data_IF_077732447243
#
_entry.id   IF_077732447243
#
_cell.length_a   1.000
_cell.length_b   1.000
_cell.length_c   1.000
_cell.angle_alpha   90.00
_cell.angle_beta   90.00
_cell.angle_gamma   90.00
#
_symmetry.space_group_name_H-M   'P 1'
#
loop_
_entity.id
_entity.type
_entity.pdbx_description
1 polymer ?
#
# COMPACT_ATOMS: atom_id res chain seq x y z
N UNK A 1 16.52 -19.10 12.54
CA UNK A 1 15.13 -18.31 12.59
C UNK A 1 15.30 -16.62 11.91
N UNK A 2 14.06 -16.32 11.60
CA UNK A 2 13.96 -14.90 11.74
C UNK A 2 14.02 -13.83 13.09
N UNK A 3 14.83 -14.26 14.01
CA UNK A 3 14.93 -13.70 15.40
C UNK A 3 15.81 -13.14 15.79
N UNK A 4 16.79 -12.27 14.49
CA UNK A 4 18.06 -11.51 14.77
C UNK A 4 18.23 -10.70 14.08
N UNK A 5 17.23 -9.95 13.46
CA UNK A 5 16.81 -8.97 12.69
C UNK A 5 17.79 -8.61 11.72
N UNK A 6 18.51 -9.74 11.11
CA UNK A 6 20.08 -9.56 10.13
C UNK A 6 18.99 -9.69 9.09
N UNK A 7 17.69 -10.65 8.96
CA UNK A 7 17.44 -10.02 7.07
C UNK A 7 16.70 -8.82 7.19
N UNK A 8 17.39 -7.75 6.69
CA UNK A 8 16.91 -6.82 5.46
C UNK A 8 16.33 -7.57 4.61
N UNK A 9 15.66 -8.56 4.36
CA UNK A 9 15.21 -8.54 2.96
C UNK A 9 15.39 -7.20 2.06
N UNK A 10 15.38 -7.35 1.49
CA UNK A 10 15.90 -6.00 -0.28
C UNK A 10 14.13 -5.26 0.11
N UNK A 11 13.46 -4.31 0.75
CA UNK A 11 12.51 -3.84 0.81
C UNK A 11 12.03 -2.95 -0.38
N UNK A 12 11.09 -3.31 -1.26
CA UNK A 12 10.81 -2.64 -2.52
C UNK A 12 9.60 -1.85 -2.70
N UNK A 13 9.29 -0.61 -2.83
CA UNK A 13 8.34 0.05 -2.93
C UNK A 13 7.64 -0.62 -4.59
N UNK A 14 6.62 -1.15 -4.03
CA UNK A 14 5.23 -1.02 -5.23
C UNK A 14 4.78 -0.09 -6.18
N UNK A 15 4.85 0.58 -6.84
CA UNK A 15 4.39 1.54 -7.67
C UNK A 15 2.99 1.27 -8.06
N UNK A 16 2.07 2.15 -7.78
CA UNK A 16 1.00 2.38 -8.85
C UNK A 16 0.82 3.29 -9.88
N UNK A 17 0.96 2.85 -10.78
CA UNK A 17 0.86 4.22 -11.93
C UNK A 17 -0.61 5.01 -12.32
N UNK A 18 -0.85 5.42 -12.28
CA UNK A 18 -2.18 6.35 -13.15
C UNK A 18 -1.79 7.23 -14.16
N UNK A 19 -2.75 7.25 -14.92
CA UNK A 19 -3.11 8.23 -16.17
C UNK A 19 -4.18 9.35 -15.38
N UNK A 20 -3.21 10.13 -15.29
CA UNK A 20 -3.84 11.54 -14.24
C UNK A 20 -5.38 11.73 -15.06
N UNK A 21 -5.91 11.51 -16.56
CA UNK A 21 -7.11 11.75 -17.06
C UNK A 21 -8.13 11.19 -16.35
N UNK A 22 -7.89 9.67 -15.70
CA UNK A 22 -8.49 8.25 -15.25
C UNK A 22 -8.57 8.62 -13.95
N UNK A 23 -8.28 9.64 -13.07
CA UNK A 23 -8.56 9.61 -11.51
C UNK A 23 -9.62 8.75 -10.90
N UNK A 24 -10.51 9.54 -11.51
CA UNK A 24 -11.94 8.97 -11.34
C UNK A 24 -12.83 7.32 -11.30
N UNK A 25 -11.73 6.93 -12.12
CA UNK A 25 -12.14 5.47 -12.54
C UNK A 25 -11.57 4.57 -11.20
N UNK A 26 -10.38 5.12 -10.88
CA UNK A 26 -9.69 4.50 -10.16
C UNK A 26 -9.24 4.72 -8.53
N UNK A 27 -9.97 5.57 -8.46
CA UNK A 27 -9.95 6.03 -6.83
C UNK A 27 -10.49 5.71 -6.22
N UNK A 28 -12.05 4.81 -6.29
CA UNK A 28 -12.28 3.43 -5.29
C UNK A 28 -11.58 2.48 -4.84
N UNK A 29 -10.70 1.74 -6.14
CA UNK A 29 -9.56 0.73 -5.96
C UNK A 29 -8.46 1.37 -5.04
N UNK A 30 -8.21 2.61 -4.84
CA UNK A 30 -7.33 3.20 -4.34
C UNK A 30 -7.61 3.22 -2.99
N UNK A 31 -8.97 3.86 -2.61
CA UNK A 31 -9.39 3.92 -1.32
C UNK A 31 -9.51 2.52 -0.58
N UNK A 32 -10.32 1.26 -1.14
CA UNK A 32 -10.19 0.16 -1.11
C UNK A 32 -9.00 -0.37 -0.31
N UNK A 33 -7.87 0.02 -1.32
CA UNK A 33 -6.31 -0.69 -1.66
C UNK A 33 -6.11 -0.30 -0.14
N UNK A 34 -6.17 1.15 0.43
CA UNK A 34 -5.63 1.99 1.74
C UNK A 34 -6.42 1.47 2.93
N UNK A 35 -7.48 0.87 2.59
CA UNK A 35 -8.75 0.30 4.27
C UNK A 35 -7.84 -0.82 4.36
N UNK A 36 -8.19 -1.01 5.81
CA UNK A 36 -7.96 -2.53 6.78
C UNK A 36 -7.79 -3.48 6.15
N UNK A 37 -8.86 -3.72 5.46
CA UNK A 37 -9.54 -4.72 4.57
C UNK A 37 -8.12 -5.01 3.59
N UNK A 38 -8.30 -3.94 2.43
CA UNK A 38 -7.26 -3.94 1.27
C UNK A 38 -5.92 -4.33 2.38
N UNK A 39 -5.29 -3.89 3.56
CA UNK A 39 -4.14 -4.31 3.56
C UNK A 39 -4.14 -5.26 4.58
N UNK A 40 -5.04 -6.16 4.75
CA UNK A 40 -5.46 -7.46 5.66
C UNK A 40 -4.78 -8.42 3.56
N UNK A 41 -5.39 -8.19 3.37
CA UNK A 41 -5.38 -8.78 1.54
C UNK A 41 -4.05 -8.58 0.79
N UNK A 42 -3.22 -7.47 1.09
CA UNK A 42 -2.08 -6.88 0.79
C UNK A 42 -0.65 -8.07 1.87
N UNK A 43 -1.35 -8.75 2.83
CA UNK A 43 -0.43 -9.20 4.08
C UNK A 43 -1.02 -10.41 3.49
N UNK A 44 -1.74 -11.05 3.12
CA UNK A 44 -2.33 -12.17 3.15
C UNK A 44 -1.37 -12.90 1.97
N UNK A 45 -1.44 -12.30 0.53
CA UNK A 45 -0.48 -12.71 -0.15
C UNK A 45 1.52 -12.53 -0.12
N UNK A 46 1.70 -12.32 1.09
CA UNK A 46 2.87 -12.07 1.63
C UNK A 46 3.76 -10.23 1.01
N UNK A 47 2.87 -9.90 1.61
CA UNK A 47 3.46 -8.21 1.17
C UNK A 47 3.47 -7.48 2.60
N UNK A 48 3.73 -6.58 2.92
CA UNK A 48 4.15 -5.74 4.04
C UNK A 48 2.86 -4.49 3.82
N UNK A 49 1.91 -4.51 4.72
CA UNK A 49 0.77 -3.59 5.22
C UNK A 49 1.79 -2.32 5.13
N UNK A 50 0.88 -0.72 4.67
CA UNK A 50 1.66 0.10 4.58
C UNK A 50 1.66 0.49 5.85
N UNK A 51 2.92 1.37 6.35
CA UNK A 51 2.69 2.18 7.93
C UNK A 51 1.37 3.26 7.82
N UNK A 52 0.65 3.71 8.88
CA UNK A 52 -1.12 4.51 8.84
C UNK A 52 -0.15 5.53 8.72
N UNK A 53 0.51 6.49 8.83
CA UNK A 53 1.40 7.66 8.59
C UNK A 53 1.48 7.68 6.75
N UNK A 54 2.05 6.64 6.50
CA UNK A 54 1.73 6.40 4.91
C UNK A 54 0.27 6.41 4.40
N UNK A 55 -0.28 5.63 4.88
CA UNK A 55 -1.52 5.50 4.35
C UNK A 55 -2.59 6.92 4.56
N UNK A 56 -2.50 7.70 5.64
CA UNK A 56 -3.04 9.31 5.60
C UNK A 56 -2.52 10.00 4.20
N UNK A 57 -0.90 10.23 4.14
CA UNK A 57 -0.44 10.80 3.35
C UNK A 57 -0.58 10.13 1.86
N UNK A 58 -0.94 8.95 1.81
CA UNK A 58 -1.32 8.51 0.27
C UNK A 58 -2.81 8.86 -0.12
N UNK A 59 -4.01 9.12 1.42
CA UNK A 59 -5.58 9.33 0.94
C UNK A 59 -5.63 10.51 1.04
N UNK A 60 -4.70 11.35 1.58
CA UNK A 60 -4.61 12.90 1.39
C UNK A 60 -4.09 13.11 -0.19
N UNK A 61 -3.97 12.42 -0.76
CA UNK A 61 -3.20 13.10 -2.19
C UNK A 61 -5.03 12.53 -2.96
N UNK A 62 -5.42 11.71 -2.75
CA UNK A 62 -6.20 11.42 -3.71
C UNK A 62 -7.09 12.66 -3.71
N UNK A 63 -7.31 13.62 -3.37
CA UNK A 63 -8.13 14.93 -3.48
C UNK A 63 -9.39 14.99 -2.07
#
# INVERSE_FOLDING_TARGET
TVADNSYAPLSRAIYMNVNNANWDLVRGFFEYGYSEEGMEHVSDVGYVALPDDMIEDMLARLG
#
